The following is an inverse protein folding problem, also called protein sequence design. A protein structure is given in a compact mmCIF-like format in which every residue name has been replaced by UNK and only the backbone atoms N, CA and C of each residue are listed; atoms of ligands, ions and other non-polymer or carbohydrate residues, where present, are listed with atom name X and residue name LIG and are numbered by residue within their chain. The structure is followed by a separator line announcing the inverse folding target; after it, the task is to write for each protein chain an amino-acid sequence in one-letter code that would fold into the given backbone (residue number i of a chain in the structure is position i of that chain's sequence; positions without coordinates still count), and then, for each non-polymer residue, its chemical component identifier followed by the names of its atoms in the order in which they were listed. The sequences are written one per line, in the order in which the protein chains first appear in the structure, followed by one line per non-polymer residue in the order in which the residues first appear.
data_IF_592547923550
#
_entry.id   IF_592547923550
#
_cell.length_a   1.000
_cell.length_b   1.000
_cell.length_c   1.000
_cell.angle_alpha   90.00
_cell.angle_beta   90.00
_cell.angle_gamma   90.00
#
_symmetry.space_group_name_H-M   'P 1'
#
loop_
_entity.id
_entity.type
_entity.pdbx_description
1 polymer ?
#
# COMPACT_ATOMS: atom_id res chain seq x y z
N UNK A 1 6.16 -3.98 -97.69
CA UNK A 1 4.75 -4.27 -97.94
C UNK A 1 3.98 -4.46 -96.90
N UNK A 2 2.86 -3.69 -96.92
CA UNK A 2 2.28 -4.14 -96.38
C UNK A 2 1.56 -2.41 -95.71
N UNK A 3 0.16 -1.85 -96.23
CA UNK A 3 -0.57 -0.80 -95.72
C UNK A 3 -1.08 -0.15 -94.89
N UNK A 4 -0.69 0.84 -94.68
CA UNK A 4 -1.48 2.09 -93.23
C UNK A 4 -2.86 1.85 -94.04
N UNK A 5 -4.02 1.69 -93.35
CA UNK A 5 -5.44 2.92 -93.30
C UNK A 5 -5.38 3.88 -92.75
N UNK A 6 -5.95 5.23 -93.28
CA UNK A 6 -6.41 6.50 -93.13
C UNK A 6 -7.16 6.31 -91.43
N UNK A 7 -6.85 7.51 -90.75
CA UNK A 7 -8.01 7.74 -89.88
C UNK A 7 -8.96 7.85 -88.98
N UNK A 8 -8.07 8.09 -87.64
CA UNK A 8 -8.96 8.46 -86.22
C UNK A 8 -8.71 9.72 -86.19
N UNK A 9 -9.79 10.81 -86.26
CA UNK A 9 -9.38 12.16 -86.01
C UNK A 9 -9.41 12.26 -84.86
N UNK A 10 -8.53 13.00 -83.85
CA UNK A 10 -8.61 13.48 -82.76
C UNK A 10 -9.32 14.23 -81.93
N UNK A 11 -10.32 13.49 -80.89
CA UNK A 11 -11.26 14.18 -80.30
C UNK A 11 -10.19 14.72 -79.08
N UNK A 12 -10.21 16.39 -79.38
CA UNK A 12 -9.69 17.08 -77.83
C UNK A 12 -10.96 17.19 -77.25
N UNK A 13 -10.52 17.14 -75.96
CA UNK A 13 -11.53 17.39 -75.00
C UNK A 13 -12.00 18.99 -74.30
N UNK A 14 -12.83 19.30 -74.69
CA UNK A 14 -13.41 21.03 -74.63
C UNK A 14 -13.21 21.34 -72.93
N UNK A 15 -12.15 22.36 -72.60
CA UNK A 15 -12.32 22.93 -71.25
C UNK A 15 -13.33 23.13 -70.63
N UNK A 16 -13.91 22.15 -69.52
CA UNK A 16 -15.57 22.31 -69.37
C UNK A 16 -15.71 20.83 -68.25
N UNK A 17 -15.06 19.85 -69.32
CA UNK A 17 -15.25 18.50 -68.55
C UNK A 17 -14.69 18.59 -67.08
N UNK A 18 -15.50 18.34 -66.32
CA UNK A 18 -15.33 18.75 -64.62
C UNK A 18 -14.62 17.53 -64.07
N UNK A 19 -13.92 17.44 -63.62
CA UNK A 19 -13.22 16.52 -62.61
C UNK A 19 -13.91 16.53 -61.36
N UNK A 20 -15.55 15.52 -61.42
CA UNK A 20 -15.89 15.55 -60.68
C UNK A 20 -14.97 14.53 -59.33
N UNK A 21 -14.67 15.15 -58.31
CA UNK A 21 -14.38 15.03 -57.12
C UNK A 21 -13.40 13.94 -56.93
N UNK A 22 -12.10 14.41 -56.59
CA UNK A 22 -11.20 13.81 -55.54
C UNK A 22 -12.15 14.07 -54.08
N UNK A 23 -12.54 13.55 -52.87
CA UNK A 23 -12.86 13.16 -52.07
C UNK A 23 -12.23 14.14 -51.08
N UNK A 24 -12.79 15.64 -51.07
CA UNK A 24 -12.07 16.19 -49.73
C UNK A 24 -11.68 15.12 -48.22
N UNK A 25 -12.36 14.13 -48.41
CA UNK A 25 -11.94 13.38 -47.16
C UNK A 25 -10.37 13.06 -47.25
N UNK A 26 -9.81 12.41 -48.49
CA UNK A 26 -8.20 11.61 -48.94
C UNK A 26 -7.72 13.28 -48.80
N UNK A 27 -7.85 14.57 -49.07
CA UNK A 27 -6.91 15.82 -48.49
C UNK A 27 -6.74 16.21 -46.86
N UNK A 28 -7.94 15.77 -46.64
CA UNK A 28 -8.28 16.00 -45.12
C UNK A 28 -7.49 14.99 -44.24
N UNK A 29 -7.28 13.71 -44.62
CA UNK A 29 -6.73 12.27 -44.40
C UNK A 29 -4.95 12.67 -44.52
N UNK A 30 -4.52 12.75 -45.88
CA UNK A 30 -3.38 12.92 -46.01
C UNK A 30 -2.43 14.30 -45.35
N UNK A 31 -3.40 15.34 -45.10
CA UNK A 31 -3.11 16.06 -43.71
C UNK A 31 -3.05 15.58 -42.24
N UNK A 32 -4.03 15.04 -42.04
CA UNK A 32 -4.35 14.63 -40.82
C UNK A 32 -2.64 13.32 -40.57
N UNK A 33 -2.19 12.68 -41.42
CA UNK A 33 -1.00 11.46 -41.62
C UNK A 33 -0.39 12.30 -41.57
N UNK A 34 0.09 13.64 -42.28
CA UNK A 34 1.39 14.22 -42.23
C UNK A 34 1.37 14.97 -41.17
N UNK A 35 0.30 15.67 -40.19
CA UNK A 35 0.83 15.96 -39.36
C UNK A 35 0.98 15.17 -38.07
N UNK A 36 0.56 13.77 -38.23
CA UNK A 36 0.83 12.76 -37.14
C UNK A 36 2.40 12.38 -37.18
N UNK A 37 3.14 12.45 -38.54
CA UNK A 37 4.48 11.99 -39.02
C UNK A 37 5.07 13.32 -38.19
N UNK A 38 4.87 14.13 -38.35
CA UNK A 38 5.45 15.07 -37.68
C UNK A 38 5.52 15.41 -36.64
N UNK A 39 4.07 15.22 -35.54
CA UNK A 39 4.46 15.44 -34.34
C UNK A 39 4.92 13.63 -33.58
N UNK A 40 5.26 13.14 -34.32
CA UNK A 40 6.03 11.51 -33.99
C UNK A 40 7.32 12.00 -34.33
N UNK A 41 7.25 12.54 -35.30
CA UNK A 41 9.13 13.01 -35.66
C UNK A 41 9.95 14.30 -34.77
N UNK A 42 9.10 14.63 -33.56
CA UNK A 42 9.91 15.37 -32.47
C UNK A 42 10.24 14.27 -31.62
N UNK A 43 11.93 14.57 -31.63
CA UNK A 43 12.70 13.49 -30.41
C UNK A 43 11.44 14.39 -29.16
N UNK A 44 10.58 12.87 -28.40
CA UNK A 44 10.62 13.77 -27.42
C UNK A 44 11.98 13.03 -26.57
N UNK A 45 12.12 14.12 -25.53
CA UNK A 45 13.46 13.88 -24.83
C UNK A 45 13.07 12.49 -24.01
N UNK A 46 13.96 11.63 -24.75
CA UNK A 46 14.17 10.40 -23.68
C UNK A 46 14.26 11.13 -22.62
N UNK A 47 12.76 10.74 -21.87
CA UNK A 47 13.11 10.51 -20.32
C UNK A 47 14.37 9.48 -19.98
N UNK A 48 15.33 10.61 -19.25
CA UNK A 48 16.72 9.71 -18.99
C UNK A 48 15.79 8.93 -17.76
N UNK A 49 15.76 7.19 -17.93
CA UNK A 49 15.53 6.38 -16.88
C UNK A 49 16.10 6.85 -15.37
N UNK A 50 15.29 7.16 -14.47
CA UNK A 50 15.85 8.28 -13.24
C UNK A 50 16.90 6.64 -12.78
N UNK A 51 18.44 7.25 -11.91
CA UNK A 51 19.64 5.90 -12.05
C UNK A 51 18.64 5.47 -11.33
N UNK A 52 18.85 3.90 -11.09
CA UNK A 52 18.13 3.16 -10.41
C UNK A 52 18.63 3.35 -8.69
N UNK A 53 19.26 4.61 -8.34
CA UNK A 53 19.04 4.83 -6.91
C UNK A 53 19.67 6.36 -7.30
N UNK A 54 18.45 7.09 -7.13
CA UNK A 54 18.78 8.30 -7.35
C UNK A 54 19.02 9.17 -5.86
N UNK A 55 20.53 9.89 -5.78
CA UNK A 55 21.01 10.50 -4.87
C UNK A 55 19.33 11.90 -4.37
N UNK A 56 19.80 12.10 -3.56
CA UNK A 56 18.37 13.46 -3.01
C UNK A 56 19.04 14.43 -4.38
N UNK A 57 19.91 15.02 -4.37
CA UNK A 57 20.36 16.12 -5.00
C UNK A 57 19.96 15.78 -6.57
N UNK A 58 19.93 14.97 -6.86
CA UNK A 58 19.16 13.87 -8.44
C UNK A 58 17.63 14.25 -7.88
N UNK A 59 17.26 14.00 -6.76
CA UNK A 59 15.43 13.73 -6.54
C UNK A 59 14.98 15.38 -6.58
N UNK A 60 15.74 15.98 -5.66
CA UNK A 60 15.63 17.86 -5.78
C UNK A 60 16.05 18.59 -6.88
N UNK A 61 16.64 17.67 -8.05
CA UNK A 61 16.80 18.83 -9.05
C UNK A 61 16.11 20.16 -9.45
N UNK A 62 14.74 20.08 -9.40
CA UNK A 62 14.20 21.21 -9.60
C UNK A 62 13.92 21.82 -8.38
N UNK A 63 14.56 21.70 -7.14
CA UNK A 63 14.73 22.90 -6.04
C UNK A 63 16.18 23.65 -6.26
N UNK A 64 15.93 25.09 -5.86
CA UNK A 64 16.89 26.11 -6.03
C UNK A 64 18.02 25.42 -5.08
N UNK A 65 19.36 25.56 -5.33
CA UNK A 65 20.33 24.92 -4.31
C UNK A 65 20.54 25.55 -2.97
N UNK A 66 20.11 26.62 -2.62
CA UNK A 66 20.10 27.02 -0.59
C UNK A 66 19.25 25.87 -0.01
N UNK A 67 17.80 25.97 -0.91
CA UNK A 67 16.55 25.17 -0.54
C UNK A 67 17.35 23.14 -0.39
N UNK A 68 17.79 22.89 -1.52
CA UNK A 68 18.13 21.37 -1.52
C UNK A 68 19.20 21.14 -0.66
N UNK A 69 20.07 21.82 -0.38
CA UNK A 69 21.33 21.74 0.85
C UNK A 69 20.98 22.03 2.36
N UNK A 70 20.00 22.42 2.81
CA UNK A 70 18.77 22.41 4.11
C UNK A 70 18.22 21.53 3.66
N UNK A 71 17.63 20.90 2.63
CA UNK A 71 16.65 20.01 3.15
C UNK A 71 17.76 18.49 3.19
N UNK A 72 19.30 18.45 2.58
CA UNK A 72 19.66 17.21 2.53
C UNK A 72 20.10 17.35 3.65
N UNK A 73 20.48 18.35 4.83
CA UNK A 73 21.28 18.13 6.09
C UNK A 73 19.69 17.72 7.24
N UNK A 74 18.90 18.29 6.95
CA UNK A 74 17.57 17.91 7.76
C UNK A 74 17.16 16.56 7.41
N UNK A 75 17.21 15.86 6.14
CA UNK A 75 17.36 14.43 6.12
C UNK A 75 18.36 13.36 6.98
N UNK A 76 19.66 14.45 6.96
CA UNK A 76 20.61 13.29 7.63
C UNK A 76 20.75 13.46 8.94
N UNK A 77 20.04 14.86 9.30
CA UNK A 77 19.30 15.31 10.82
C UNK A 77 18.52 13.43 11.05
N UNK A 78 17.31 13.78 10.69
CA UNK A 78 16.11 12.81 11.01
C UNK A 78 16.79 11.38 10.88
N UNK A 79 17.86 10.81 9.56
CA UNK A 79 18.36 9.90 9.82
C UNK A 79 19.17 9.77 10.79
N UNK A 80 20.22 10.25 11.26
CA UNK A 80 20.99 10.36 12.58
C UNK A 80 20.53 10.39 13.46
N UNK A 81 18.88 10.80 14.33
CA UNK A 81 18.02 10.62 15.22
C UNK A 81 17.43 9.00 15.16
N UNK A 82 17.27 9.24 13.73
CA UNK A 82 16.70 7.56 13.68
C UNK A 82 17.65 6.32 13.97
N UNK A 83 18.65 6.61 13.50
CA UNK A 83 20.21 5.50 14.68
C UNK A 83 20.64 5.84 15.64
N UNK A 84 20.66 6.44 16.32
CA UNK A 84 20.47 6.76 17.84
C UNK A 84 19.77 6.04 18.41
N UNK A 85 17.70 6.43 18.23
CA UNK A 85 17.07 5.36 18.54
C UNK A 85 16.83 3.85 18.33
N UNK A 86 17.27 3.55 16.94
CA UNK A 86 16.66 2.48 16.21
C UNK A 86 18.03 1.27 15.70
N UNK A 87 19.31 1.86 15.97
CA UNK A 87 20.51 1.32 15.13
C UNK A 87 20.61 1.98 13.79
N UNK A 88 21.14 0.92 12.98
CA UNK A 88 21.73 1.26 11.62
C UNK A 88 20.57 0.73 10.93
N UNK A 89 20.01 -0.20 11.71
CA UNK A 89 18.78 -1.06 10.33
C UNK A 89 17.18 -0.03 10.64
N UNK A 90 17.52 0.58 11.64
CA UNK A 90 16.20 1.87 11.89
C UNK A 90 16.46 3.01 10.98
N UNK A 91 17.46 3.33 11.02
CA UNK A 91 18.18 4.48 10.09
C UNK A 91 18.34 4.18 8.63
N UNK A 92 18.21 3.40 8.47
CA UNK A 92 18.25 2.63 7.05
C UNK A 92 16.96 2.78 6.77
N UNK A 93 15.81 2.05 7.38
CA UNK A 93 14.05 1.80 6.91
C UNK A 93 13.90 2.99 7.12
N UNK A 94 14.31 4.12 7.90
CA UNK A 94 13.36 5.51 8.02
C UNK A 94 14.32 6.21 6.58
N UNK A 95 15.27 6.31 5.92
CA UNK A 95 16.28 6.55 5.32
C UNK A 95 15.64 6.42 4.16
N UNK A 96 14.93 4.93 3.65
CA UNK A 96 14.54 4.12 3.09
C UNK A 96 12.75 5.13 2.43
N UNK A 97 12.61 5.20 3.77
CA UNK A 97 11.12 5.54 3.71
C UNK A 97 10.55 7.13 3.03
N UNK A 98 11.75 7.92 3.48
CA UNK A 98 11.67 9.54 3.48
C UNK A 98 11.97 8.84 2.03
N UNK A 99 13.17 8.82 1.37
CA UNK A 99 13.67 8.41 -0.16
C UNK A 99 12.51 8.58 -1.50
N UNK A 100 11.75 6.93 -0.95
CA UNK A 100 10.89 6.54 -1.44
C UNK A 100 9.47 8.30 -1.52
N UNK A 101 9.02 8.58 -0.85
CA UNK A 101 8.19 10.22 -0.41
C UNK A 101 8.63 11.04 -1.31
N UNK A 102 10.12 11.49 -1.22
CA UNK A 102 10.59 12.23 -1.89
C UNK A 102 10.74 11.68 -3.40
N UNK A 103 11.28 10.52 -3.82
CA UNK A 103 10.78 10.17 -5.18
C UNK A 103 9.67 10.38 -6.16
N UNK A 104 8.69 10.05 -5.13
CA UNK A 104 7.25 9.92 -5.09
C UNK A 104 6.45 11.30 -5.36
N UNK A 105 6.67 12.19 -4.62
CA UNK A 105 6.87 13.52 -5.08
C UNK A 105 7.25 14.24 -5.88
N UNK A 106 8.33 13.89 -6.72
CA UNK A 106 9.10 14.65 -7.39
C UNK A 106 8.53 14.09 -8.91
N UNK A 107 8.16 12.74 -8.84
CA UNK A 107 6.94 12.10 -10.16
C UNK A 107 6.12 12.49 -10.49
N UNK A 108 5.23 13.34 -9.03
CA UNK A 108 4.03 13.34 -8.93
C UNK A 108 3.08 12.06 -8.69
N UNK A 109 3.72 11.03 -7.97
CA UNK A 109 3.39 9.37 -7.57
C UNK A 109 2.35 9.88 -6.30
N UNK A 110 1.31 8.85 -6.07
CA UNK A 110 1.12 8.86 -4.31
C UNK A 110 2.13 9.07 -3.30
N UNK A 111 1.96 10.15 -2.70
CA UNK A 111 2.92 10.24 -1.53
C UNK A 111 1.75 10.94 -0.47
N UNK A 112 2.19 10.87 1.20
CA UNK A 112 1.77 11.34 2.01
C UNK A 112 1.60 13.05 1.69
N UNK A 113 3.03 13.68 1.77
CA UNK A 113 3.43 14.81 2.02
C UNK A 113 3.08 15.94 0.74
N UNK A 114 2.79 16.79 0.49
CA UNK A 114 3.25 17.80 -1.11
C UNK A 114 4.63 18.00 -1.04
N UNK A 115 5.32 18.14 -0.18
CA UNK A 115 6.62 19.28 0.22
C UNK A 115 7.78 18.12 1.10
N UNK A 116 8.37 18.36 0.65
CA UNK A 116 9.68 17.36 1.51
C UNK A 116 10.05 17.67 2.85
N UNK A 117 9.62 19.01 2.81
CA UNK A 117 9.80 19.72 4.39
C UNK A 117 8.25 19.22 5.48
N UNK A 118 7.23 18.90 5.05
CA UNK A 118 6.05 18.46 5.86
C UNK A 118 6.32 16.70 6.01
N UNK A 119 7.00 16.19 5.56
CA UNK A 119 7.45 14.80 4.97
C UNK A 119 9.10 14.44 6.44
N UNK A 120 10.16 15.21 6.45
CA UNK A 120 10.81 15.55 7.12
C UNK A 120 10.54 15.83 8.46
N UNK A 121 9.81 17.33 8.86
CA UNK A 121 9.07 17.71 10.13
C UNK A 121 8.26 16.90 10.88
N UNK A 122 7.60 15.65 10.04
CA UNK A 122 6.65 14.59 10.19
C UNK A 122 7.51 13.29 10.98
N UNK A 123 8.18 13.22 10.21
CA UNK A 123 9.40 11.89 10.12
C UNK A 123 10.04 12.39 12.02
N UNK A 124 10.31 13.45 12.08
CA UNK A 124 11.13 14.18 13.30
C UNK A 124 10.39 13.86 14.40
N UNK A 125 8.31 14.34 14.21
CA UNK A 125 7.88 14.69 15.50
C UNK A 125 7.50 12.77 15.56
N UNK A 126 7.58 12.10 14.83
CA UNK A 126 7.01 10.86 15.40
C UNK A 126 8.59 10.01 16.32
N UNK A 127 9.99 10.70 15.10
CA UNK A 127 10.71 10.57 16.47
C UNK A 127 11.34 10.75 17.76
N UNK A 128 10.65 11.95 17.59
CA UNK A 128 10.49 12.43 18.66
C UNK A 128 9.76 12.07 19.90
N UNK A 129 8.57 11.35 19.82
CA UNK A 129 7.20 10.74 20.57
C UNK A 129 8.12 9.40 20.72
N UNK A 130 8.79 8.68 19.70
CA UNK A 130 9.49 7.39 19.79
C UNK A 130 10.64 7.76 20.97
N UNK A 131 11.43 8.65 20.76
CA UNK A 131 12.39 9.20 22.15
C UNK A 131 12.18 9.17 23.19
N UNK A 132 11.05 10.07 23.72
CA UNK A 132 10.56 9.84 25.23
C UNK A 132 9.83 8.80 25.61
N UNK A 133 9.63 7.87 24.63
CA UNK A 133 8.66 6.09 25.20
C UNK A 133 10.12 5.45 25.33
N UNK A 134 11.24 5.50 24.84
CA UNK A 134 11.99 4.58 25.10
C UNK A 134 12.98 4.97 26.25
N UNK A 135 12.68 6.59 26.44
CA UNK A 135 13.62 6.93 27.64
C UNK A 135 12.25 6.97 28.96
N UNK A 136 11.59 5.95 29.16
CA UNK A 136 10.32 5.63 30.13
C UNK A 136 9.66 6.93 30.21
N UNK A 137 9.51 7.85 29.40
CA UNK A 137 8.41 8.68 29.42
C UNK A 137 7.20 8.74 28.39
N UNK A 138 6.21 9.24 29.17
CA UNK A 138 5.20 9.78 28.49
C UNK A 138 4.95 10.35 27.18
N UNK A 139 4.66 9.87 25.79
CA UNK A 139 5.05 11.16 24.77
C UNK A 139 3.60 11.56 24.81
N UNK A 140 3.41 12.94 24.30
CA UNK A 140 2.50 13.53 23.80
C UNK A 140 2.22 12.76 22.40
N UNK A 141 0.39 12.48 22.17
CA UNK A 141 0.52 11.78 20.83
C UNK A 141 -0.48 12.85 19.77
N UNK A 142 -0.75 13.82 20.93
CA UNK A 142 -1.45 14.91 20.18
C UNK A 142 -1.19 15.50 18.81
N UNK A 143 -2.39 15.92 17.91
CA UNK A 143 -1.67 15.36 16.38
C UNK A 143 -1.03 14.44 15.94
N UNK A 144 -0.59 13.43 15.99
CA UNK A 144 -0.45 12.42 15.55
C UNK A 144 -1.34 11.58 15.03
N UNK A 145 -1.91 10.95 13.79
CA UNK A 145 -3.00 9.96 13.52
C UNK A 145 -2.85 8.98 13.71
N UNK A 146 -2.81 8.77 15.16
CA UNK A 146 -2.96 7.56 16.33
C UNK A 146 -3.99 6.91 17.05
N UNK A 147 -4.64 6.18 17.02
CA UNK A 147 -5.53 5.62 18.23
C UNK A 147 -5.29 4.20 19.14
N UNK A 148 -4.34 4.71 20.11
CA UNK A 148 -3.90 3.66 20.96
C UNK A 148 -5.34 2.46 21.82
N UNK A 149 -6.46 3.38 21.72
CA UNK A 149 -7.54 2.86 22.33
C UNK A 149 -8.39 1.53 21.89
N UNK A 150 -8.12 1.61 20.31
CA UNK A 150 -8.23 0.60 19.47
C UNK A 150 -7.12 -0.63 19.51
N UNK A 151 -6.14 -0.25 19.89
CA UNK A 151 -5.16 -1.32 20.24
C UNK A 151 -4.57 -2.10 21.54
N UNK A 152 -4.11 -1.28 22.45
CA UNK A 152 -4.10 -1.74 23.75
C UNK A 152 -5.00 -2.47 24.67
N UNK A 153 -6.38 -2.52 24.39
CA UNK A 153 -7.31 -3.49 25.25
C UNK A 153 -6.91 -4.86 24.41
N UNK A 154 -6.38 -4.86 23.39
CA UNK A 154 -5.64 -6.48 22.88
C UNK A 154 -4.55 -6.57 22.77
N UNK A 155 -3.73 -5.85 23.33
CA UNK A 155 -2.44 -6.22 23.39
C UNK A 155 -1.69 -7.16 23.77
N UNK A 156 -2.13 -8.59 24.59
CA UNK A 156 -2.13 -10.15 24.98
C UNK A 156 -1.98 -10.65 23.58
N UNK A 157 -3.68 -10.57 23.14
CA UNK A 157 -3.53 -11.41 22.23
C UNK A 157 -2.91 -11.32 20.44
N UNK A 158 -2.85 -9.84 20.37
CA UNK A 158 -2.00 -9.23 18.92
C UNK A 158 -0.30 -9.65 19.32
N UNK A 159 0.42 -9.63 20.46
CA UNK A 159 1.26 -10.23 20.60
C UNK A 159 1.60 -11.34 20.64
N UNK A 160 0.49 -12.03 21.47
CA UNK A 160 0.91 -13.82 21.29
C UNK A 160 0.27 -14.05 20.16
N UNK A 161 -0.41 -13.68 18.88
CA UNK A 161 -0.61 -13.65 17.36
C UNK A 161 0.27 -13.10 16.75
N UNK A 162 1.20 -12.50 16.71
CA UNK A 162 2.13 -12.13 15.83
C UNK A 162 3.28 -12.76 16.93
N UNK A 163 4.16 -13.20 17.87
CA UNK A 163 5.10 -14.27 18.08
C UNK A 163 4.66 -15.35 17.51
N UNK A 164 3.25 -16.10 17.92
CA UNK A 164 2.79 -17.24 17.26
C UNK A 164 2.96 -17.14 15.44
N UNK A 165 3.22 -16.23 14.43
CA UNK A 165 3.48 -15.96 13.45
C UNK A 165 5.09 -15.67 13.38
N UNK A 166 5.71 -15.62 14.25
CA UNK A 166 7.32 -15.03 13.95
C UNK A 166 7.32 -13.50 13.33
N UNK A 167 6.36 -12.84 13.54
CA UNK A 167 6.27 -11.19 12.76
C UNK A 167 6.74 -10.24 14.36
N UNK A 168 7.05 -9.11 14.06
CA UNK A 168 7.26 -8.25 14.78
C UNK A 168 5.51 -7.68 15.65
N UNK A 169 5.31 -7.36 16.31
CA UNK A 169 3.82 -7.31 17.15
C UNK A 169 3.39 -5.82 16.87
N UNK A 170 4.38 -4.63 16.89
CA UNK A 170 4.21 -3.66 16.19
C UNK A 170 3.38 -3.40 15.07
N UNK A 171 3.85 -4.47 13.75
CA UNK A 171 3.68 -4.75 12.20
C UNK A 171 1.70 -4.69 12.53
N UNK A 172 1.06 -5.54 13.61
CA UNK A 172 -0.28 -6.28 13.42
C UNK A 172 -0.93 -4.64 14.37
N UNK A 173 0.34 -4.21 15.40
CA UNK A 173 -0.82 -3.02 15.84
C UNK A 173 -0.99 -1.65 15.38
N UNK A 174 0.03 -1.78 14.03
CA UNK A 174 -0.23 -0.18 13.41
C UNK A 174 -1.22 -0.67 11.92
N UNK A 175 -1.60 -2.09 11.96
CA UNK A 175 -2.51 -2.44 10.96
C UNK A 175 -3.64 -2.30 11.63
N UNK A 176 -4.40 -2.59 12.96
CA UNK A 176 -5.08 -2.15 14.05
C UNK A 176 -5.58 -0.28 14.10
N UNK A 177 -4.92 0.19 14.22
CA UNK A 177 -4.87 1.73 14.07
C UNK A 177 -5.32 1.83 12.94
N UNK A 178 -4.36 1.44 12.03
CA UNK A 178 -4.98 2.13 10.31
C UNK A 178 -6.05 1.90 9.90
N UNK A 179 -6.97 0.72 10.10
CA UNK A 179 -8.01 0.19 10.02
C UNK A 179 -9.25 0.80 11.10
N UNK A 180 -9.05 1.26 11.81
CA UNK A 180 -10.07 1.72 13.07
C UNK A 180 -10.18 3.01 12.98
N UNK A 181 -8.90 3.98 12.46
CA UNK A 181 -8.56 5.46 11.88
C UNK A 181 -9.61 5.62 10.36
N UNK A 182 -9.85 4.87 9.85
CA UNK A 182 -10.23 4.69 8.66
C UNK A 182 -11.77 4.36 8.49
N UNK A 183 -11.96 3.53 9.79
CA UNK A 183 -13.84 3.67 10.27
C UNK A 183 -14.35 4.99 10.81
N UNK A 184 -13.36 5.62 11.23
CA UNK A 184 -14.19 7.07 12.14
C UNK A 184 -14.11 8.02 11.09
N UNK A 185 -13.57 7.76 10.04
CA UNK A 185 -13.75 8.53 8.77
C UNK A 185 -14.38 8.74 7.91
N UNK A 186 -14.87 7.73 7.59
CA UNK A 186 -15.91 7.11 6.43
C UNK A 186 -17.41 7.29 7.01
N UNK A 187 -17.32 7.04 8.30
CA UNK A 187 -19.04 6.66 8.63
C UNK A 187 -18.78 7.28 9.92
N UNK A 188 -19.28 8.67 11.02
CA UNK A 188 -19.64 8.59 12.00
C UNK A 188 -20.50 7.80 13.06
N UNK A 189 -20.11 6.39 13.09
CA UNK A 189 -20.21 5.32 13.99
C UNK A 189 -19.38 4.79 14.54
N UNK A 190 -19.29 5.49 15.33
CA UNK A 190 -18.34 4.91 16.78
C UNK A 190 -19.26 3.50 17.73
N UNK A 191 -19.31 2.99 17.14
CA UNK A 191 -20.31 1.42 17.75
C UNK A 191 -19.69 0.15 17.28
N UNK A 192 -18.90 0.07 16.35
CA UNK A 192 -18.01 -0.85 15.43
C UNK A 192 -18.09 -2.45 15.61
N UNK A 193 -17.42 -2.58 17.24
CA UNK A 193 -17.61 -4.04 17.29
C UNK A 193 -18.51 -4.84 18.23
N UNK A 194 -19.08 -4.72 19.34
CA UNK A 194 -20.28 -5.15 20.02
C UNK A 194 -21.27 -4.88 19.41
N UNK A 195 -21.98 -4.28 18.40
CA UNK A 195 -22.91 -4.41 17.55
C UNK A 195 -23.09 -4.59 16.10
N UNK A 196 -22.04 -5.19 16.11
CA UNK A 196 -21.77 -5.88 14.79
C UNK A 196 -21.38 -7.61 15.03
N UNK A 197 -20.90 -8.00 16.67
CA UNK A 197 -20.88 -9.12 17.02
C UNK A 197 -22.04 -9.54 17.37
N UNK A 198 -22.79 -8.90 18.12
CA UNK A 198 -24.62 -9.59 18.65
C UNK A 198 -25.01 -8.98 17.19
N UNK A 199 -25.33 -8.64 16.00
CA UNK A 199 -25.97 -8.23 15.19
C UNK A 199 -25.37 -9.96 14.38
N UNK A 200 -24.12 -10.00 14.07
CA UNK A 200 -23.94 -11.07 13.44
C UNK A 200 -24.44 -12.44 14.33
N UNK A 201 -24.44 -12.31 15.31
CA UNK A 201 -24.63 -13.55 16.25
C UNK A 201 -26.12 -13.59 16.23
N UNK A 202 -26.90 -12.69 16.09
CA UNK A 202 -28.17 -12.60 16.08
C UNK A 202 -28.89 -12.84 14.51
N UNK A 203 -28.14 -12.32 13.00
CA UNK A 203 -28.22 -12.68 11.75
C UNK A 203 -27.88 -14.52 11.80
N UNK A 204 -26.83 -15.11 12.41
CA UNK A 204 -26.73 -15.87 12.31
C UNK A 204 -27.40 -17.13 12.95
N UNK A 205 -27.87 -16.51 14.18
CA UNK A 205 -29.02 -17.06 14.43
C UNK A 205 -30.46 -17.52 14.28
N UNK A 206 -30.42 -16.25 13.04
CA UNK A 206 -31.66 -16.24 12.06
C UNK A 206 -31.86 -16.92 11.03
N UNK A 207 -30.54 -17.12 10.39
CA UNK A 207 -30.20 -17.80 9.00
C UNK A 207 -29.53 -19.32 9.27
N UNK A 208 -29.18 -19.69 10.58
CA UNK A 208 -29.38 -21.27 10.60
C UNK A 208 -30.65 -21.75 11.02
N UNK A 209 -31.65 -21.15 11.01
CA UNK A 209 -33.07 -22.26 10.10
C UNK A 209 -33.81 -21.72 9.18
N UNK A 210 -32.94 -21.23 8.43
CA UNK A 210 -33.87 -21.38 6.48
C UNK A 210 -32.57 -20.91 5.82
N UNK A 211 -32.16 -22.35 5.77
CA UNK A 211 -31.73 -22.40 3.94
C UNK A 211 -31.90 -21.10 2.24
N UNK A 212 -31.13 -20.40 1.97
CA UNK A 212 -31.07 -19.92 0.78
C UNK A 212 -31.54 -18.34 1.18
N UNK A 213 -30.66 -17.38 0.89
CA UNK A 213 -30.91 -16.37 0.14
C UNK A 213 -30.39 -15.19 1.30
N UNK A 214 -29.92 -14.53 0.23
CA UNK A 214 -29.73 -12.55 0.22
C UNK A 214 -29.31 -11.66 1.38
N UNK A 215 -28.05 -11.06 1.42
CA UNK A 215 -27.69 -9.88 1.83
C UNK A 215 -26.02 -9.99 1.89
N UNK A 216 -25.66 -8.65 1.21
CA UNK A 216 -24.61 -8.49 1.13
C UNK A 216 -23.62 -7.95 3.07
N UNK A 217 -23.48 -9.12 3.27
CA UNK A 217 -22.80 -8.51 4.65
C UNK A 217 -21.01 -8.76 4.59
N UNK A 218 -20.84 -7.95 5.17
CA UNK A 218 -19.71 -7.36 4.71
C UNK A 218 -18.70 -8.36 4.46
N UNK A 219 -18.23 -8.21 4.08
CA UNK A 219 -16.71 -9.02 3.25
C UNK A 219 -15.43 -9.01 4.22
N UNK A 220 -15.30 -8.25 5.19
CA UNK A 220 -14.34 -8.39 5.87
C UNK A 220 -15.10 -8.46 7.41
N UNK A 221 -14.36 -9.20 8.55
CA UNK A 221 -14.68 -9.31 9.86
C UNK A 221 -13.57 -9.39 10.76
N UNK A 222 -13.81 -8.11 11.50
CA UNK A 222 -13.43 -7.91 13.11
C UNK A 222 -11.99 -6.89 13.16
N UNK A 223 -11.02 -7.28 14.25
CA UNK A 223 -10.37 -5.98 14.37
C UNK A 223 -9.20 -5.38 13.44
N UNK A 224 -8.82 -6.64 12.21
CA UNK A 224 -7.56 -5.85 11.17
C UNK A 224 -8.33 -6.14 9.90
N UNK A 225 -10.21 -6.38 9.74
CA UNK A 225 -10.78 -6.45 8.08
C UNK A 225 -10.00 -7.48 7.41
N UNK A 226 -9.82 -8.33 8.18
CA UNK A 226 -9.73 -10.28 7.84
C UNK A 226 -10.79 -10.50 6.81
N UNK A 227 -10.92 -10.93 6.12
CA UNK A 227 -12.19 -11.81 4.97
C UNK A 227 -12.05 -13.24 5.47
N UNK A 228 -13.39 -13.73 5.50
CA UNK A 228 -13.77 -15.14 5.77
C UNK A 228 -12.94 -16.24 4.85
N UNK A 229 -13.08 -15.56 3.23
CA UNK A 229 -12.26 -16.31 2.22
C UNK A 229 -10.73 -16.34 2.72
N UNK A 230 -10.58 -15.24 2.99
CA UNK A 230 -8.71 -15.43 3.20
C UNK A 230 -8.61 -16.40 4.45
N UNK A 231 -9.39 -15.94 5.13
CA UNK A 231 -9.26 -16.87 6.42
C UNK A 231 -8.89 -18.41 6.59
N UNK A 232 -10.26 -18.88 5.75
CA UNK A 232 -10.09 -20.25 5.18
C UNK A 232 -9.08 -20.83 4.32
N UNK A 233 -7.90 -20.30 3.38
CA UNK A 233 -6.94 -20.30 3.27
C UNK A 233 -5.16 -20.28 3.97
N UNK A 234 -5.64 -19.91 5.30
CA UNK A 234 -4.47 -19.70 6.17
C UNK A 234 -3.60 -21.14 6.60
N UNK A 235 -4.42 -22.60 6.53
CA UNK A 235 -4.32 -23.64 7.46
C UNK A 235 -2.90 -23.67 7.43
N UNK A 236 -2.41 -24.09 5.58
CA UNK A 236 -1.02 -24.69 5.67
C UNK A 236 0.04 -23.94 6.31
N UNK A 237 -0.20 -22.81 6.61
CA UNK A 237 0.89 -21.62 6.99
C UNK A 237 0.88 -21.61 8.33
N UNK A 238 -0.53 -21.39 9.32
CA UNK A 238 -0.57 -21.61 10.72
C UNK A 238 -0.32 -22.75 10.85
N UNK A 239 -0.36 -24.21 10.48
CA UNK A 239 0.25 -25.23 10.57
C UNK A 239 1.39 -25.68 10.72
N UNK A 240 2.29 -24.84 9.49
CA UNK A 240 3.75 -25.03 9.63
C UNK A 240 4.39 -24.38 10.35
N UNK A 241 3.85 -23.18 11.50
CA UNK A 241 4.14 -22.54 12.16
C UNK A 241 3.63 -23.13 13.84
N UNK A 242 3.21 -24.18 13.37
CA UNK A 242 2.76 -25.28 14.91
C UNK A 242 1.65 -24.15 15.44
N UNK A 243 0.87 -23.25 15.01
CA UNK A 243 0.00 -22.03 15.66
C UNK A 243 -1.28 -22.53 15.57
N UNK A 244 -1.56 -23.64 15.22
CA UNK A 244 -2.72 -24.07 15.69
C UNK A 244 -2.85 -25.87 16.43
N UNK A 245 -4.39 -26.07 17.16
CA UNK A 245 -3.99 -26.98 17.76
C UNK A 245 -3.95 -28.32 16.95
N UNK A 246 -3.19 -29.06 16.93
CA UNK A 246 -3.27 -30.59 15.74
C UNK A 246 -4.33 -31.33 16.15
N UNK A 247 -5.28 -31.54 17.42
CA UNK A 247 -6.33 -32.05 17.77
C UNK A 247 -7.13 -31.14 17.21
N UNK A 248 -7.17 -30.20 16.49
CA UNK A 248 -8.52 -29.10 16.50
C UNK A 248 -8.95 -29.36 15.01
N UNK A 249 -9.84 -29.55 14.38
CA UNK A 249 -10.03 -29.16 12.77
C UNK A 249 -9.97 -28.02 12.16
N UNK A 250 -9.45 -27.80 11.30
CA UNK A 250 -9.49 -25.76 10.93
C UNK A 250 -10.55 -25.66 9.89
N UNK A 251 -10.88 -24.19 10.02
CA UNK A 251 -11.68 -23.52 9.82
C UNK A 251 -12.25 -24.54 8.13
N UNK A 252 -13.44 -24.91 8.24
CA UNK A 252 -14.00 -25.21 6.57
C UNK A 252 -14.98 -24.12 6.15
N UNK A 253 -15.95 -23.42 6.67
CA UNK A 253 -16.67 -23.23 5.92
C UNK A 253 -17.01 -21.67 6.45
N UNK A 254 -17.69 -20.56 5.90
CA UNK A 254 -17.86 -19.14 5.76
C UNK A 254 -18.23 -19.16 7.36
N UNK A 255 -19.09 -20.14 7.99
CA UNK A 255 -19.90 -20.00 9.48
C UNK A 255 -18.47 -19.91 10.25
N UNK A 256 -18.14 -20.88 9.97
CA UNK A 256 -16.75 -21.00 11.14
C UNK A 256 -15.63 -20.42 10.94
N UNK A 257 -15.51 -19.55 9.91
CA UNK A 257 -14.24 -18.45 9.51
C UNK A 257 -14.98 -17.44 10.29
N UNK A 258 -16.45 -16.34 9.96
CA UNK A 258 -17.17 -15.85 10.85
C UNK A 258 -16.86 -15.87 12.00
N UNK A 259 -17.57 -17.35 13.00
CA UNK A 259 -17.33 -17.46 14.55
C UNK A 259 -15.94 -16.75 14.87
N UNK A 260 -14.94 -17.69 14.28
CA UNK A 260 -13.28 -17.21 14.31
C UNK A 260 -12.87 -15.83 14.35
N UNK A 261 -13.69 -15.54 13.51
CA UNK A 261 -13.10 -14.00 13.26
C UNK A 261 -13.85 -12.74 14.37
N UNK A 262 -14.45 -13.52 15.23
CA UNK A 262 -15.73 -12.95 16.62
C UNK A 262 -14.33 -12.57 17.61
N UNK A 263 -13.60 -13.65 17.83
CA UNK A 263 -12.30 -14.19 19.12
C UNK A 263 -11.02 -13.34 18.28
N UNK A 264 -10.86 -12.21 19.14
CA UNK A 264 -9.90 -11.22 19.05
C UNK A 264 -8.10 -12.12 18.67
N UNK A 265 -7.63 -12.74 19.45
CA UNK A 265 -6.86 -13.59 19.09
C UNK A 265 -6.35 -14.46 17.64
N UNK A 266 -7.58 -15.15 17.55
CA UNK A 266 -7.89 -15.77 16.04
C UNK A 266 -8.13 -14.75 14.80
N UNK A 267 -8.42 -13.85 14.97
CA UNK A 267 -8.56 -12.90 13.83
C UNK A 267 -6.98 -12.17 13.84
N UNK A 268 -6.83 -11.97 14.79
CA UNK A 268 -4.62 -11.84 14.88
C UNK A 268 -4.37 -12.83 14.41
N UNK A 269 -4.49 -13.71 14.67
CA UNK A 269 -3.62 -15.26 14.05
C UNK A 269 -3.76 -15.28 12.26
N UNK A 270 -5.13 -15.14 12.22
CA UNK A 270 -5.58 -15.55 10.46
C UNK A 270 -5.18 -14.37 9.97
N UNK A 271 -5.29 -13.09 10.38
CA UNK A 271 -4.49 -12.06 10.08
C UNK A 271 -3.28 -11.85 9.94
N UNK A 272 -2.17 -12.05 10.84
CA UNK A 272 -0.98 -12.38 10.98
C UNK A 272 -0.37 -13.46 10.05
N UNK A 273 -1.05 -14.54 9.60
CA UNK A 273 -0.61 -15.23 8.96
C UNK A 273 -0.93 -15.19 7.34
N UNK A 274 -1.84 -14.38 6.97
CA UNK A 274 -1.58 -14.03 5.75
C UNK A 274 -0.85 -12.84 5.24
N UNK A 275 -0.36 -12.25 6.37
CA UNK A 275 0.59 -10.98 6.25
C UNK A 275 1.79 -11.83 6.18
N UNK A 276 2.05 -12.74 6.56
CA UNK A 276 3.40 -13.67 6.76
C UNK A 276 3.58 -14.08 5.50
N UNK A 277 2.73 -14.47 4.76
CA UNK A 277 2.66 -15.35 3.69
C UNK A 277 3.34 -14.03 2.58
N UNK A 278 2.78 -12.86 2.51
CA UNK A 278 3.04 -11.79 1.73
C UNK A 278 4.77 -11.14 2.11
N UNK A 279 5.31 -11.16 3.53
CA UNK A 279 6.26 -11.19 4.07
C UNK A 279 7.12 -11.69 3.39
N UNK A 280 6.61 -13.40 3.21
CA UNK A 280 8.28 -14.65 2.79
C UNK A 280 8.04 -14.09 1.64
N UNK A 281 6.85 -13.98 0.26
CA UNK A 281 6.84 -13.61 -0.84
C UNK A 281 8.11 -12.26 -0.68
N UNK A 282 7.80 -11.21 0.20
CA UNK A 282 8.61 -10.21 -0.32
C UNK A 282 10.29 -9.98 -0.26
N UNK A 283 10.69 -11.17 1.25
CA UNK A 283 11.51 -11.37 1.51
C UNK A 283 12.49 -12.65 0.49
N UNK A 284 11.83 -12.64 -1.01
CA UNK A 284 12.27 -14.33 -1.31
C UNK A 284 12.29 -15.44 -1.06
N UNK A 285 11.36 -15.85 0.26
CA UNK A 285 11.37 -16.75 1.11
C UNK A 285 10.34 -17.90 0.45
N UNK A 286 10.08 -19.18 1.24
CA UNK A 286 9.03 -20.02 0.76
C UNK A 286 7.46 -19.59 1.73
N UNK A 287 6.89 -19.86 0.72
CA UNK A 287 5.66 -19.49 1.22
C UNK A 287 5.56 -19.89 2.94
N UNK A 288 5.79 -20.95 3.19
CA UNK A 288 5.55 -21.53 4.55
C UNK A 288 6.89 -21.41 5.37
N UNK A 289 7.87 -20.69 5.01
CA UNK A 289 9.14 -20.48 5.77
C UNK A 289 8.67 -19.65 7.07
N UNK A 290 8.93 -20.55 8.34
CA UNK A 290 8.84 -20.01 9.76
C UNK A 290 10.38 -19.36 10.31
N UNK A 291 11.07 -19.09 9.65
CA UNK A 291 12.19 -18.13 10.50
C UNK A 291 11.30 -16.81 11.18
N UNK A 292 11.82 -16.28 12.62
CA UNK A 292 11.34 -15.23 12.96
C UNK A 292 12.08 -14.40 12.12
N UNK A 293 11.00 -13.55 11.44
CA UNK A 293 11.47 -12.20 10.60
C UNK A 293 11.76 -10.90 11.70
N UNK A 294 12.99 -10.36 11.26
CA UNK A 294 13.06 -9.18 11.98
C UNK A 294 13.84 -7.82 10.27
N UNK A 295 13.86 -7.04 11.60
CA UNK A 295 13.94 -5.73 10.00
C UNK A 295 12.86 -4.26 10.50
N UNK A 296 13.91 -3.26 10.58
CA UNK A 296 12.70 -2.23 10.50
C UNK A 296 12.02 -1.78 8.95
N UNK A 297 12.16 -1.94 8.29
CA UNK A 297 11.37 -2.12 7.19
C UNK A 297 10.14 -2.86 6.79
N UNK A 298 9.69 -4.05 7.76
CA UNK A 298 8.91 -4.53 7.94
C UNK A 298 7.65 -3.89 8.43
N UNK A 299 7.35 -2.80 9.18
CA UNK A 299 6.55 -1.78 10.02
C UNK A 299 6.63 -0.97 8.69
N UNK A 300 6.91 -0.79 7.43
CA UNK A 300 6.62 0.13 6.32
C UNK A 300 5.52 -1.53 5.75
N UNK A 301 6.17 -2.35 5.20
CA UNK A 301 5.69 -3.35 4.52
C UNK A 301 4.39 -3.76 5.09
N UNK A 302 4.19 -4.09 6.00
CA UNK A 302 3.60 -4.65 6.54
C UNK A 302 1.72 -3.86 6.13
N UNK A 303 1.94 -2.84 7.12
CA UNK A 303 0.71 -1.44 7.10
C UNK A 303 0.27 -1.23 5.56
N UNK A 304 1.19 -0.98 4.79
CA UNK A 304 1.08 -0.59 3.71
C UNK A 304 0.63 -1.91 2.48
N UNK A 305 0.92 -2.97 3.04
CA UNK A 305 0.42 -4.39 1.75
C UNK A 305 -0.88 -4.94 2.50
N UNK A 306 -1.31 -4.24 3.93
CA UNK A 306 -2.58 -4.67 3.96
C UNK A 306 -3.97 -3.99 3.58
N UNK A 307 -3.48 -2.45 3.76
CA UNK A 307 -4.25 -1.45 3.25
C UNK A 307 -4.26 -1.60 1.42
N UNK A 308 -3.12 -1.95 0.79
CA UNK A 308 -3.01 -1.38 -0.48
C UNK A 308 -1.53 -2.21 -1.19
N UNK A 309 -1.82 -3.71 -1.69
CA UNK A 309 -0.98 -4.23 -2.11
C UNK A 309 -0.56 -4.05 -3.12
N UNK A 310 -0.54 -3.27 -4.22
CA UNK A 310 -0.09 -3.09 -5.28
C UNK A 310 0.51 -1.78 -5.41
N UNK A 311 0.03 -0.86 -4.52
CA UNK A 311 0.90 0.18 -3.63
C UNK A 311 2.36 -0.29 -3.36
N UNK A 312 1.90 -1.40 -2.36
CA UNK A 312 3.13 -1.66 -1.34
C UNK A 312 4.47 -2.19 -2.41
N UNK A 313 4.04 -2.72 -3.66
CA UNK A 313 4.87 -3.08 -4.14
C UNK A 313 5.39 -2.07 -4.91
N UNK A 314 4.86 -0.81 -5.43
CA UNK A 314 5.53 0.11 -6.11
C UNK A 314 6.47 1.32 -5.21
N UNK A 315 6.22 0.59 -3.65
CA UNK A 315 6.83 1.73 -2.69
C UNK A 315 5.69 3.02 -1.96
N UNK A 316 4.73 2.97 -2.68
CA UNK A 316 4.01 4.14 -2.10
C UNK A 316 3.69 4.80 -1.60
N UNK A 317 3.47 5.59 -0.59
CA UNK A 317 3.89 6.27 0.76
C UNK A 317 2.52 7.16 1.16
N UNK A 318 1.90 6.85 1.07
CA UNK A 318 0.30 7.56 0.69
C UNK A 318 0.04 7.57 2.82
N UNK A 319 -0.60 8.12 3.17
CA UNK A 319 -0.82 8.31 4.29
C UNK A 319 -0.77 6.99 5.55
N UNK A 320 -1.35 5.79 4.85
CA UNK A 320 -1.27 4.65 5.92
C UNK A 320 -0.21 3.93 5.95
N UNK A 321 0.30 4.04 4.61
CA UNK A 321 1.62 3.60 4.85
C UNK A 321 3.27 4.16 5.39
N UNK A 322 3.02 5.37 5.43
CA UNK A 322 3.81 6.47 5.74
C UNK A 322 3.57 6.45 7.35
N UNK A 323 2.75 6.86 7.86
CA UNK A 323 2.44 6.44 9.24
C UNK A 323 2.15 5.32 9.95
N UNK A 324 1.99 3.85 9.16
CA UNK A 324 1.77 3.10 9.34
C UNK A 324 3.34 2.36 10.06
N UNK A 325 4.42 2.84 9.27
CA UNK A 325 5.70 2.68 9.72
C UNK A 325 5.99 2.98 10.94
N UNK A 326 6.08 4.32 11.05
CA UNK A 326 6.14 5.14 12.96
C UNK A 326 5.46 4.22 13.90
N UNK A 327 3.84 4.39 13.30
CA UNK A 327 2.71 3.24 14.23
C UNK A 327 3.54 1.75 14.11
N UNK A 328 3.86 1.17 14.06
CA UNK A 328 4.59 0.18 14.22
C UNK A 328 5.75 0.12 14.94
N UNK A 329 6.56 0.88 14.97
CA UNK A 329 7.76 1.61 15.95
C UNK A 329 7.49 1.43 17.36
N UNK A 330 6.58 2.58 17.11
CA UNK A 330 5.83 3.19 18.29
C UNK A 330 5.02 2.16 19.29
N UNK A 331 4.09 1.20 18.54
CA UNK A 331 3.45 -0.04 18.90
C UNK A 331 4.51 -1.42 19.36
N UNK A 332 5.64 -1.23 18.64
CA UNK A 332 6.74 -2.19 18.81
C UNK A 332 7.31 -1.96 20.49
N UNK A 333 7.41 -0.61 20.36
CA UNK A 333 7.83 -0.08 21.81
C UNK A 333 7.43 -0.03 23.15
N UNK A 334 6.07 0.27 22.64
CA UNK A 334 4.53 0.53 23.80
C UNK A 334 4.47 -1.15 24.17
N UNK A 335 4.46 -2.25 23.81
CA UNK A 335 3.97 -3.34 23.86
C UNK A 335 5.13 -4.40 24.36
N UNK A 336 6.29 -3.74 23.94
CA UNK A 336 7.40 -4.21 24.88
C UNK A 336 7.76 -3.75 26.15
N UNK A 337 7.13 -2.60 26.39
CA UNK A 337 7.37 -2.04 27.80
C UNK A 337 5.97 -2.70 29.01
N UNK A 338 5.10 -3.47 28.67
CA UNK A 338 4.33 -3.74 29.17
C UNK A 338 3.95 -5.46 29.63
N UNK A 339 5.63 -6.33 28.78
CA UNK A 339 5.88 -7.50 29.64
C UNK A 339 6.87 -7.21 30.24
#
# INVERSE_FOLDING_TARGET
MATLPRNIAWRVPRPGDSYRGFPKAWLRFGLVVLSLAWLLSFPFPIAQEPPQNPSLRQIWSYLPTPRREALVRQFLSVKASARLLMGDDGAAATGRLLRAEFLNQSLRRPATYAEPEAALEEAQRWLNVLDVLKHGGYPDLSGLPVAPRHVLPFSLDLTNAAAAMGIPKGILAAIVDNEQMGGDKALGLSRGIREVANQIAQDLAQTAGTSGGVGAVSHTVGLAQMSWQDALKQESRIRAFGAWDPQQPFLRNEAEARIALTNPYLNFLLTASRLRGYLNNKLGLAPNDTRPLSGHWLYYLGPAWHNWPPGADAVATWPYAFHGFFKGLLYESLLSIQN
#
